data_IF_773742611365
#
_entry.id   IF_773742611365
#
_cell.length_a   1.000
_cell.length_b   1.000
_cell.length_c   1.000
_cell.angle_alpha   90.00
_cell.angle_beta   90.00
_cell.angle_gamma   90.00
#
_symmetry.space_group_name_H-M   'P 1'
#
loop_
_entity.id
_entity.type
_entity.pdbx_description
1 polymer ?
#
# COMPACT_ATOMS: atom_id res chain seq x y z
N UNK A 1 26.27 -11.94 0.18
CA UNK A 1 25.09 -10.64 -0.10
C UNK A 1 24.60 -10.90 1.63
N UNK A 2 24.10 -9.70 2.24
CA UNK A 2 23.17 -9.52 3.14
C UNK A 2 21.94 -10.40 2.97
N UNK A 3 21.33 -10.72 4.03
CA UNK A 3 20.29 -11.30 4.41
C UNK A 3 19.33 -10.25 4.98
N UNK A 4 18.28 -10.25 4.59
CA UNK A 4 17.19 -8.94 4.74
C UNK A 4 16.08 -10.25 5.51
N UNK A 5 15.47 -8.92 6.89
CA UNK A 5 14.61 -9.93 7.16
C UNK A 5 13.25 -9.15 7.41
N UNK A 6 11.97 -9.36 8.15
CA UNK A 6 10.97 -8.61 8.21
C UNK A 6 10.53 -8.83 9.67
N UNK A 7 11.03 -7.46 10.54
CA UNK A 7 10.82 -7.06 12.22
C UNK A 7 9.93 -6.58 12.43
N UNK A 8 9.05 -6.20 12.13
CA UNK A 8 7.54 -5.13 11.81
C UNK A 8 7.01 -5.03 10.72
N UNK A 9 5.34 -5.01 10.96
CA UNK A 9 4.29 -5.25 10.31
C UNK A 9 2.82 -3.89 11.00
N UNK A 10 2.73 -3.06 9.71
CA UNK A 10 1.53 -1.97 10.27
C UNK A 10 0.86 -2.44 9.24
N UNK A 11 -0.98 -2.00 9.20
CA UNK A 11 -1.51 -1.81 8.15
C UNK A 11 -2.87 -1.23 8.74
N UNK A 12 -3.33 -0.63 7.71
CA UNK A 12 -4.48 0.23 7.59
C UNK A 12 -5.68 -0.20 6.45
N UNK A 13 -6.70 -0.71 6.90
CA UNK A 13 -7.24 -1.81 5.51
C UNK A 13 -9.29 -1.40 5.85
N UNK A 14 -9.73 -1.83 4.90
CA UNK A 14 -11.14 -2.20 5.20
C UNK A 14 -11.46 -3.82 6.39
N UNK A 15 -10.39 -4.08 6.42
CA UNK A 15 -10.27 -5.83 7.32
C UNK A 15 -10.48 -5.87 8.61
N UNK A 16 -9.87 -4.17 8.70
CA UNK A 16 -9.44 -3.64 9.93
C UNK A 16 -8.00 -2.60 9.86
N UNK A 17 -7.74 -2.01 11.04
CA UNK A 17 -6.61 -0.90 11.02
C UNK A 17 -5.38 -1.18 12.14
N UNK A 18 -5.43 -2.47 12.64
CA UNK A 18 -4.02 -3.04 13.29
C UNK A 18 -4.33 -4.78 12.99
N UNK A 19 -2.99 -5.47 13.02
CA UNK A 19 -2.54 -7.09 12.97
C UNK A 19 -3.83 -7.77 13.63
N UNK A 20 -4.10 -7.56 14.66
CA UNK A 20 -5.10 -8.35 15.49
C UNK A 20 -6.36 -8.53 15.04
N UNK A 21 -7.30 -7.69 14.33
CA UNK A 21 -8.24 -7.09 13.86
C UNK A 21 -8.53 -7.35 12.39
N UNK A 22 -7.60 -7.22 11.75
CA UNK A 22 -7.27 -7.83 10.55
C UNK A 22 -6.70 -8.92 10.26
N UNK A 23 -6.24 -10.07 11.39
CA UNK A 23 -5.83 -11.19 11.78
C UNK A 23 -7.23 -12.40 11.80
N UNK A 24 -8.28 -11.74 12.64
CA UNK A 24 -9.50 -11.81 13.36
C UNK A 24 -10.03 -12.06 12.23
N UNK A 25 -10.37 -11.31 11.42
CA UNK A 25 -10.90 -10.98 9.88
C UNK A 25 -11.16 -11.83 8.91
N UNK A 26 -9.51 -12.08 8.87
CA UNK A 26 -9.07 -12.96 7.63
C UNK A 26 -9.40 -14.52 8.12
N UNK A 27 -9.54 -14.76 9.28
CA UNK A 27 -9.28 -16.02 9.99
C UNK A 27 -11.00 -16.56 10.01
N UNK A 28 -11.84 -15.09 10.33
CA UNK A 28 -13.44 -15.22 9.90
C UNK A 28 -14.20 -15.34 8.87
N UNK A 29 -13.08 -15.04 7.78
CA UNK A 29 -13.97 -14.76 6.72
C UNK A 29 -14.83 -13.99 6.38
N UNK A 30 -14.61 -12.53 7.43
CA UNK A 30 -14.83 -11.23 7.17
C UNK A 30 -14.76 -10.29 5.79
N UNK A 31 -15.99 -10.16 5.26
CA UNK A 31 -15.99 -9.43 4.59
C UNK A 31 -15.77 -7.32 4.85
N UNK A 32 -14.02 -6.39 4.77
CA UNK A 32 -14.48 -5.39 4.58
C UNK A 32 -15.21 -4.56 3.17
N UNK A 33 -16.04 -5.21 2.49
CA UNK A 33 -16.53 -4.62 1.28
C UNK A 33 -18.23 -4.33 1.36
N UNK A 34 -18.02 -3.35 1.33
CA UNK A 34 -19.75 -2.14 1.49
C UNK A 34 -19.97 -1.66 0.38
N UNK A 35 -21.51 -1.23 0.73
CA UNK A 35 -22.28 -0.45 -0.62
C UNK A 35 -21.34 0.70 -0.44
N UNK A 36 -21.12 1.25 -1.39
CA UNK A 36 -20.82 2.73 -1.90
C UNK A 36 -21.72 3.72 -2.28
N UNK A 37 -22.57 4.48 -1.34
CA UNK A 37 -23.71 5.67 -1.39
C UNK A 37 -22.62 6.44 -3.04
N UNK A 38 -21.80 6.92 -2.91
CA UNK A 38 -20.93 7.91 -3.83
C UNK A 38 -20.95 7.45 -5.05
N UNK A 39 -20.41 6.46 -5.12
CA UNK A 39 -20.03 5.59 -6.74
C UNK A 39 -21.77 4.99 -7.33
N UNK A 40 -22.80 5.11 -6.48
CA UNK A 40 -23.94 4.94 -6.64
C UNK A 40 -24.58 6.39 -7.59
N UNK A 41 -24.37 7.33 -7.01
CA UNK A 41 -25.11 8.41 -6.83
C UNK A 41 -23.66 9.44 -8.14
N UNK A 42 -22.80 9.30 -8.34
CA UNK A 42 -21.45 9.26 -9.51
C UNK A 42 -22.20 8.25 -10.85
N UNK A 43 -23.10 7.76 -10.86
CA UNK A 43 -23.74 7.01 -12.19
C UNK A 43 -22.54 5.73 -12.54
N UNK A 44 -21.73 4.97 -11.36
CA UNK A 44 -21.06 3.91 -11.80
C UNK A 44 -22.04 2.58 -12.09
N UNK A 45 -21.71 1.75 -12.67
CA UNK A 45 -21.99 0.39 -12.25
C UNK A 45 -21.50 -0.61 -11.34
N UNK A 46 -20.32 -0.18 -10.87
CA UNK A 46 -19.88 -1.11 -9.73
C UNK A 46 -20.91 0.16 -8.40
N UNK A 47 -21.36 -0.55 -7.33
CA UNK A 47 -21.65 0.17 -5.99
C UNK A 47 -21.41 -0.30 -5.26
N UNK A 48 -20.02 -0.83 -4.88
CA UNK A 48 -19.50 -2.02 -3.88
C UNK A 48 -17.85 -1.74 -3.62
N UNK A 49 -17.42 -1.46 -2.58
CA UNK A 49 -15.95 -0.99 -2.43
C UNK A 49 -15.69 -1.05 -0.80
N UNK A 50 -14.14 -1.37 -0.83
CA UNK A 50 -13.53 -1.21 0.63
C UNK A 50 -14.09 0.12 1.21
N UNK A 51 -14.32 0.00 2.82
CA UNK A 51 -14.63 1.01 3.42
C UNK A 51 -13.12 0.83 4.98
N UNK A 52 -12.66 2.32 5.08
CA UNK A 52 -11.91 1.92 6.59
C UNK A 52 -12.71 2.64 7.51
N UNK A 53 -12.83 2.27 8.34
CA UNK A 53 -13.41 3.05 9.48
C UNK A 53 -12.27 3.44 10.12
N UNK A 54 -11.29 4.49 10.10
CA UNK A 54 -10.32 5.54 11.02
C UNK A 54 -11.05 6.97 10.77
N UNK A 55 -10.64 7.60 12.15
CA UNK A 55 -10.67 8.77 11.62
C UNK A 55 -9.15 9.46 12.11
N UNK A 56 -8.56 9.91 11.11
CA UNK A 56 -7.20 10.50 10.93
C UNK A 56 -6.94 11.17 11.81
N UNK A 57 -7.59 12.15 12.02
CA UNK A 57 -7.15 13.43 13.16
C UNK A 57 -6.88 12.78 14.61
N UNK A 58 -7.31 11.43 14.97
CA UNK A 58 -6.68 10.94 15.94
C UNK A 58 -5.60 10.06 15.77
N UNK A 59 -5.06 10.21 14.64
CA UNK A 59 -3.82 9.50 14.66
C UNK A 59 -2.30 10.57 14.47
N UNK A 60 -2.75 11.42 13.57
CA UNK A 60 -1.86 12.36 12.64
C UNK A 60 -2.18 13.95 13.62
N UNK A 61 -1.35 14.42 14.04
CA UNK A 61 -1.40 15.82 14.03
C UNK A 61 -1.69 16.47 12.70
N UNK A 62 -2.66 17.77 13.17
CA UNK A 62 -2.84 18.69 12.60
C UNK A 62 -2.03 19.34 11.53
N UNK A 63 -0.82 19.47 11.64
CA UNK A 63 0.60 20.35 10.91
C UNK A 63 1.06 19.67 9.99
N UNK A 64 1.15 18.12 9.95
CA UNK A 64 1.45 17.12 9.84
C UNK A 64 0.59 16.97 8.61
N UNK A 65 -0.69 16.50 9.24
CA UNK A 65 -2.26 16.01 8.10
C UNK A 65 -2.47 16.75 7.01
N UNK A 66 -2.44 18.16 7.34
CA UNK A 66 -2.21 19.31 6.14
C UNK A 66 -1.27 19.04 5.26
N UNK A 67 -0.35 18.48 5.05
CA UNK A 67 0.51 18.12 3.71
C UNK A 67 -0.39 17.06 3.05
N UNK A 68 -1.04 15.85 4.09
CA UNK A 68 -1.67 14.49 3.36
C UNK A 68 -2.52 14.22 2.24
N UNK A 69 -2.90 13.57 1.47
CA UNK A 69 -3.65 13.19 0.83
C UNK A 69 -4.26 11.98 1.61
N UNK A 70 -5.07 11.21 1.24
CA UNK A 70 -5.43 9.95 2.31
C UNK A 70 -4.55 9.11 1.99
N UNK A 71 -3.95 8.69 0.77
CA UNK A 71 -3.50 7.32 0.52
C UNK A 71 -1.82 7.37 1.57
N UNK A 72 -1.83 8.84 1.62
CA UNK A 72 -0.28 9.47 2.51
C UNK A 72 -0.99 9.27 3.71
N UNK A 73 -2.12 9.51 4.17
CA UNK A 73 -1.94 9.35 5.90
C UNK A 73 -2.41 7.78 6.09
N UNK A 74 -2.64 7.60 5.50
CA UNK A 74 -2.72 5.51 5.95
C UNK A 74 -1.60 5.12 5.53
N UNK A 75 -0.60 5.65 4.77
CA UNK A 75 0.62 5.07 4.68
C UNK A 75 1.22 5.47 5.81
N UNK A 76 1.33 6.39 6.33
CA UNK A 76 1.65 7.63 7.83
C UNK A 76 1.38 6.27 8.72
N UNK A 77 0.14 5.87 9.08
CA UNK A 77 -0.39 4.78 10.33
C UNK A 77 0.23 3.48 10.25
N UNK A 78 0.17 3.17 8.83
CA UNK A 78 1.08 1.92 8.76
C UNK A 78 2.34 2.36 9.07
N UNK A 79 2.95 3.02 8.35
CA UNK A 79 4.14 3.05 8.99
C UNK A 79 4.37 3.38 10.78
N UNK A 80 3.69 3.93 11.40
CA UNK A 80 3.95 4.09 13.03
C UNK A 80 3.67 2.56 13.29
N UNK A 81 2.68 2.27 12.60
CA UNK A 81 2.14 0.74 13.71
C UNK A 81 3.44 -0.10 13.56
N UNK A 82 3.98 -0.16 12.04
CA UNK A 82 5.14 -1.05 11.82
C UNK A 82 6.75 -0.79 12.66
N UNK A 83 6.85 0.45 12.83
CA UNK A 83 7.78 0.84 13.98
C UNK A 83 7.27 0.33 15.15
N UNK A 84 6.37 1.05 15.75
CA UNK A 84 6.20 0.30 16.98
C UNK A 84 6.36 -1.16 17.12
N UNK A 85 6.01 -1.60 16.35
CA UNK A 85 5.69 -3.77 16.07
C UNK A 85 7.06 -3.86 15.80
N UNK A 86 7.87 -3.37 15.03
CA UNK A 86 9.38 -3.52 15.51
C UNK A 86 10.11 -3.16 16.96
N UNK A 87 9.73 -2.27 17.28
CA UNK A 87 10.39 -1.66 18.52
C UNK A 87 11.57 -0.95 18.05
N UNK A 88 11.42 0.32 16.95
CA UNK A 88 12.15 1.13 16.81
C UNK A 88 12.59 2.34 17.51
N UNK A 89 13.74 2.62 17.86
CA UNK A 89 13.61 3.88 18.62
C UNK A 89 13.81 5.38 17.68
N UNK A 90 13.91 6.41 17.94
CA UNK A 90 13.83 7.85 17.54
C UNK A 90 15.45 7.96 16.76
N UNK A 91 16.25 7.21 17.42
CA UNK A 91 17.70 7.55 16.85
C UNK A 91 18.10 6.36 16.15
N UNK A 92 17.68 5.13 15.86
CA UNK A 92 17.26 4.32 14.64
C UNK A 92 16.73 4.59 13.34
N UNK A 93 15.65 5.45 13.72
CA UNK A 93 15.02 6.19 12.69
C UNK A 93 16.04 7.60 12.01
N UNK A 94 16.64 8.27 13.13
CA UNK A 94 17.33 9.53 12.64
C UNK A 94 18.60 8.84 11.86
N UNK A 95 18.77 7.93 11.98
CA UNK A 95 20.21 7.04 11.72
C UNK A 95 20.10 6.90 9.86
N UNK A 96 21.55 7.34 9.34
CA UNK A 96 21.92 7.42 7.81
C UNK A 96 21.33 5.91 7.21
N UNK A 97 21.81 5.28 8.17
CA UNK A 97 21.22 4.21 7.49
C UNK A 97 19.55 3.05 7.63
N UNK A 98 18.90 4.13 7.81
CA UNK A 98 17.58 4.01 7.98
C UNK A 98 16.89 4.62 7.06
N UNK A 99 16.36 4.16 6.05
CA UNK A 99 16.03 4.66 4.49
C UNK A 99 14.36 3.62 4.56
N UNK A 100 13.49 4.60 3.79
CA UNK A 100 12.12 4.84 2.99
C UNK A 100 11.70 4.52 1.88
N UNK A 101 11.41 3.36 1.18
CA UNK A 101 10.29 3.23 0.22
C UNK A 101 9.24 3.19 0.01
N UNK A 102 8.18 3.59 0.05
CA UNK A 102 6.76 3.75 -0.55
C UNK A 102 6.28 4.04 -1.30
N UNK A 103 5.05 4.04 -1.57
CA UNK A 103 4.45 4.62 -2.57
C UNK A 103 2.65 4.35 -2.95
N UNK A 104 2.51 5.04 -3.87
CA UNK A 104 1.01 4.99 -4.22
C UNK A 104 0.79 4.63 -5.75
N UNK A 105 0.21 3.63 -6.21
CA UNK A 105 -0.03 3.42 -7.73
C UNK A 105 -0.80 4.66 -8.19
N UNK A 106 -1.53 5.93 -7.63
CA UNK A 106 -2.13 6.77 -8.66
C UNK A 106 -1.91 7.81 -7.52
N UNK A 107 -2.47 9.47 -8.00
CA UNK A 107 -2.73 10.11 -7.40
C UNK A 107 -3.90 10.64 -6.44
N UNK A 108 -3.72 10.78 -5.06
CA UNK A 108 -4.89 11.60 -4.63
C UNK A 108 -5.67 12.11 -5.34
N UNK A 109 -6.91 10.91 -5.79
CA UNK A 109 -8.20 11.42 -6.61
C UNK A 109 -9.04 12.53 -5.64
N UNK A 110 -9.57 12.49 -4.42
CA UNK A 110 -10.17 13.48 -3.47
C UNK A 110 -9.84 14.67 -3.86
N UNK A 111 -8.44 14.77 -3.42
CA UNK A 111 -7.92 15.91 -3.19
C UNK A 111 -7.41 16.70 -4.79
N UNK A 112 -7.46 16.30 -5.76
CA UNK A 112 -7.31 16.42 -6.82
C UNK A 112 -8.71 17.09 -7.37
N UNK A 113 -9.64 16.37 -7.46
CA UNK A 113 -10.89 17.06 -7.77
C UNK A 113 -11.19 18.13 -7.10
N UNK A 114 -11.41 17.97 -5.52
CA UNK A 114 -11.60 19.70 -4.56
C UNK A 114 -10.84 20.56 -4.94
N UNK A 115 -9.16 20.44 -5.44
CA UNK A 115 -8.76 21.53 -5.85
C UNK A 115 -8.78 22.50 -7.37
N UNK A 116 -9.27 21.17 -8.49
CA UNK A 116 -9.64 21.74 -9.24
C UNK A 116 -11.19 22.45 -9.33
N UNK A 117 -11.96 21.61 -8.56
CA UNK A 117 -13.64 22.41 -8.48
C UNK A 117 -13.30 23.77 -7.53
N UNK A 118 -12.71 23.99 -6.74
CA UNK A 118 -12.10 25.22 -6.38
C UNK A 118 -11.82 26.39 -6.85
N UNK A 119 -10.58 26.05 -8.35
CA UNK A 119 -9.86 26.69 -8.84
C UNK A 119 -11.25 27.44 -9.58
N UNK A 120 -12.02 26.11 -10.44
CA UNK A 120 -12.64 26.49 -11.24
C UNK A 120 -14.27 27.47 -10.40
N UNK A 121 -14.38 27.11 -9.69
CA UNK A 121 -15.76 27.96 -8.74
C UNK A 121 -15.73 29.24 -7.98
N UNK A 122 -13.95 29.65 -7.70
CA UNK A 122 -13.47 30.32 -6.93
C UNK A 122 -12.32 30.95 -7.69
N UNK A 123 -10.80 30.72 -7.17
CA UNK A 123 -9.82 30.95 -7.83
C UNK A 123 -8.65 29.92 -7.33
N UNK A 124 -7.10 29.99 -8.06
CA UNK A 124 -6.24 29.44 -8.36
C UNK A 124 -5.34 29.51 -6.49
N UNK A 125 -5.85 30.96 -5.86
CA UNK A 125 -5.17 31.08 -4.85
C UNK A 125 -6.24 31.01 -3.60
N UNK A 126 -7.26 30.49 -3.73
CA UNK A 126 -8.01 29.62 -2.74
C UNK A 126 -8.29 28.10 -2.69
N UNK A 127 -7.32 27.33 -3.81
CA UNK A 127 -7.09 26.10 -3.36
C UNK A 127 -5.99 25.77 -2.50
N UNK A 128 -5.16 26.68 -1.75
CA UNK A 128 -4.23 26.76 -0.72
C UNK A 128 -3.06 26.69 -1.36
N UNK A 129 -2.13 25.80 -0.07
CA UNK A 129 -0.65 26.36 -0.77
C UNK A 129 0.36 24.38 -0.87
N UNK A 130 -0.88 23.61 0.16
CA UNK A 130 -0.67 22.34 0.19
C UNK A 130 -1.41 21.31 -0.97
N UNK A 131 -2.26 21.74 -1.91
CA UNK A 131 -2.95 20.65 -3.10
C UNK A 131 -1.18 19.96 -3.70
N UNK A 132 -0.48 20.42 -3.89
CA UNK A 132 0.73 19.72 -4.51
C UNK A 132 0.95 18.46 -4.01
N UNK A 133 1.26 18.36 -2.67
CA UNK A 133 1.93 17.82 -1.30
C UNK A 133 0.96 16.73 -1.25
N UNK A 134 -0.67 17.40 -1.32
CA UNK A 134 -1.85 16.21 -1.11
C UNK A 134 -2.28 14.89 -2.43
N UNK A 135 -1.45 15.81 -3.52
CA UNK A 135 -2.36 15.00 -4.76
C UNK A 135 -1.13 14.23 -5.01
N UNK A 136 0.21 14.20 -5.06
CA UNK A 136 1.61 13.49 -5.76
C UNK A 136 1.24 12.12 -5.41
N UNK A 137 1.23 11.21 -6.03
CA UNK A 137 1.81 9.90 -5.88
C UNK A 137 3.09 9.63 -4.83
N UNK A 138 4.10 10.59 -5.28
CA UNK A 138 5.30 10.53 -4.53
C UNK A 138 5.71 11.20 -3.45
N UNK A 139 4.43 11.68 -2.59
CA UNK A 139 4.10 12.48 -1.52
C UNK A 139 4.26 10.93 -0.54
N UNK A 140 3.61 10.05 -0.38
CA UNK A 140 3.74 8.93 0.10
C UNK A 140 5.05 9.25 1.59
N UNK A 141 5.92 8.75 0.27
CA UNK A 141 7.36 9.12 1.27
C UNK A 141 7.82 10.04 1.78
N UNK A 142 7.56 11.45 1.24
CA UNK A 142 7.74 12.25 1.78
C UNK A 142 7.16 12.88 3.06
N UNK A 143 5.80 12.54 2.90
CA UNK A 143 5.07 12.63 4.08
C UNK A 143 5.41 12.10 5.30
N UNK A 144 5.64 10.65 4.88
CA UNK A 144 6.41 9.56 6.45
C UNK A 144 7.50 9.80 6.57
N UNK A 145 8.29 10.92 5.87
CA UNK A 145 10.20 10.56 6.00
C UNK A 145 10.48 12.02 6.95
N UNK A 146 9.47 12.90 6.57
CA UNK A 146 9.71 14.38 7.33
C UNK A 146 9.74 14.50 8.42
N UNK A 147 8.44 14.08 8.97
CA UNK A 147 7.52 14.03 10.29
C UNK A 147 8.59 12.72 11.27
N UNK A 148 9.13 11.78 10.80
CA UNK A 148 10.19 11.04 11.61
C UNK A 148 11.85 11.32 11.51
N UNK A 149 11.96 12.00 10.29
CA UNK A 149 13.50 12.58 10.04
C UNK A 149 14.16 11.76 9.92
N UNK A 150 13.35 10.72 8.96
CA UNK A 150 14.64 9.78 8.20
C UNK A 150 15.30 10.15 7.63
N UNK A 151 17.19 9.80 7.26
CA UNK A 151 18.00 10.40 6.65
C UNK A 151 18.37 9.70 5.86
N UNK A 152 18.12 8.09 5.52
CA UNK A 152 18.82 7.36 4.68
C UNK A 152 17.57 7.58 3.66
N UNK A 153 18.32 6.76 2.60
CA UNK A 153 17.04 6.98 0.84
C UNK A 153 15.80 7.02 1.27
N UNK A 154 14.97 7.79 0.63
CA UNK A 154 13.71 7.93 0.56
C UNK A 154 13.34 8.56 -0.95
N UNK A 155 12.56 7.71 -1.29
CA UNK A 155 11.20 7.82 -2.63
C UNK A 155 10.49 6.85 -2.78
N UNK A 156 9.80 7.21 -3.21
CA UNK A 156 8.69 6.82 -4.25
C UNK A 156 8.49 5.82 -4.99
N UNK A 157 7.96 4.40 -5.39
CA UNK A 157 7.96 3.69 -6.70
C UNK A 157 6.65 3.95 -6.98
N UNK A 158 6.37 4.26 -7.72
CA UNK A 158 4.67 3.67 -8.41
C UNK A 158 4.37 2.96 -9.83
N UNK A 159 4.13 1.49 -9.68
CA UNK A 159 3.88 0.64 -10.53
C UNK A 159 2.41 -0.01 -10.45
N UNK A 160 1.74 0.86 -10.20
CA UNK A 160 0.11 0.59 -10.40
C UNK A 160 0.09 -0.33 -8.65
N UNK A 161 -1.10 -1.66 -9.52
CA UNK A 161 -1.00 -2.31 -8.41
C UNK A 161 0.54 -3.44 -7.62
N UNK A 162 1.76 -2.97 -8.04
CA UNK A 162 2.15 -4.01 -7.96
C UNK A 162 3.43 -2.67 -6.95
N UNK A 163 2.93 -1.88 -6.77
CA UNK A 163 3.52 -0.61 -6.00
C UNK A 163 4.40 -1.24 -4.78
N UNK A 164 3.64 -1.26 -3.60
CA UNK A 164 3.97 -1.92 -2.39
C UNK A 164 4.97 -3.22 -2.64
N UNK A 165 4.79 -4.50 -3.13
CA UNK A 165 5.44 -5.00 -4.10
C UNK A 165 6.88 -5.04 -4.27
N UNK A 166 6.68 -3.84 -5.32
CA UNK A 166 8.35 -3.08 -5.87
C UNK A 166 9.09 -2.67 -4.62
N UNK A 167 8.10 -1.66 -3.98
CA UNK A 167 9.34 -1.13 -2.99
C UNK A 167 9.52 -2.08 -1.83
N UNK A 168 8.77 -2.93 -1.50
CA UNK A 168 9.35 -4.14 -0.42
C UNK A 168 10.55 -4.85 -0.89
N UNK A 169 10.47 -5.35 -2.11
CA UNK A 169 11.71 -6.24 -2.80
C UNK A 169 12.52 -5.45 -3.32
N UNK A 170 12.60 -4.40 -3.81
CA UNK A 170 13.75 -2.97 -3.56
C UNK A 170 14.26 -2.86 -2.50
N UNK A 171 13.39 -2.91 -1.31
CA UNK A 171 13.98 -2.70 0.20
C UNK A 171 15.15 -3.59 0.25
N UNK A 172 14.80 -4.91 -0.25
CA UNK A 172 15.24 -6.35 -0.11
C UNK A 172 16.55 -6.16 -0.53
N UNK A 173 16.94 -5.67 -2.01
CA UNK A 173 17.92 -5.06 -2.68
C UNK A 173 18.48 -4.30 -2.10
N UNK A 174 18.39 -3.37 -1.62
CA UNK A 174 19.28 -2.20 -0.49
C UNK A 174 20.00 -2.27 0.23
N UNK A 175 19.41 -3.36 1.46
CA UNK A 175 19.64 -4.05 2.33
C UNK A 175 20.77 -5.22 1.96
N UNK A 176 20.25 -5.85 0.76
CA UNK A 176 21.43 -6.73 0.26
C UNK A 176 22.56 -6.23 -0.12
N UNK A 177 22.67 -5.00 -0.71
CA UNK A 177 23.74 -4.58 -1.26
C UNK A 177 24.59 -3.59 0.17
N UNK A 178 23.90 -3.45 1.21
CA UNK A 178 24.54 -3.32 2.37
C UNK A 178 24.50 -1.37 2.39
N UNK A 179 23.55 -1.06 1.29
CA UNK A 179 22.99 0.57 1.56
C UNK A 179 22.45 1.08 2.51
N UNK A 180 21.60 0.51 2.90
CA UNK A 180 20.68 0.55 4.20
C UNK A 180 21.19 -0.91 5.26
N UNK A 181 20.45 -0.41 6.72
CA UNK A 181 20.60 -1.30 7.71
C UNK A 181 18.56 -1.91 7.39
N UNK A 182 18.02 -0.46 7.80
CA UNK A 182 16.71 -0.59 8.21
C UNK A 182 15.88 -0.22 7.03
N UNK A 183 14.99 -0.28 6.43
CA UNK A 183 14.00 0.23 4.99
C UNK A 183 12.61 -0.08 5.58
N UNK A 184 11.65 1.23 5.94
CA UNK A 184 10.18 1.46 5.96
C UNK A 184 10.26 1.16 4.58
N UNK A 185 9.27 -0.09 3.92
CA UNK A 185 9.18 -0.34 2.87
C UNK A 185 7.76 -0.55 3.01
N UNK A 186 6.75 -0.71 1.40
CA UNK A 186 5.58 -0.37 1.87
C UNK A 186 4.42 -0.02 0.35
N UNK A 187 3.47 0.62 0.75
CA UNK A 187 2.14 1.58 -0.39
C UNK A 187 0.90 1.69 0.18
N UNK A 188 0.48 2.60 0.27
CA UNK A 188 -1.02 3.28 0.48
C UNK A 188 -1.78 3.37 -0.49
N UNK A 189 -2.77 3.31 -0.43
CA UNK A 189 -4.08 3.78 -1.67
C UNK A 189 -5.24 4.36 -1.13
N UNK A 190 -5.64 5.66 -1.80
CA UNK A 190 -7.22 5.83 -1.67
C UNK A 190 -8.34 5.11 -2.36
N UNK A 191 -9.01 5.57 -2.76
CA UNK A 191 -10.15 4.93 -3.16
C UNK A 191 -11.39 5.86 -3.66
N UNK A 192 -10.88 7.31 -4.60
CA UNK A 192 -11.99 7.85 -4.53
C UNK A 192 -13.12 7.56 -5.94
N UNK A 193 -13.88 8.34 -6.22
CA UNK A 193 -15.18 7.96 -7.25
C UNK A 193 -14.69 8.22 -8.86
N UNK A 194 -13.89 9.04 -8.18
CA UNK A 194 -13.43 9.52 -10.06
C UNK A 194 -12.29 8.49 -10.34
N UNK A 195 -11.78 7.73 -9.55
CA UNK A 195 -10.52 6.92 -9.80
C UNK A 195 -11.53 5.38 -10.03
N UNK A 196 -12.15 5.19 -9.59
CA UNK A 196 -13.38 3.78 -9.46
C UNK A 196 -14.43 4.50 -10.79
N UNK A 197 -14.08 5.11 -11.52
CA UNK A 197 -15.13 5.74 -12.51
C UNK A 197 -14.36 5.15 -13.63
N UNK A 198 -12.75 5.69 -13.74
CA UNK A 198 -12.29 5.39 -14.56
C UNK A 198 -12.00 3.89 -15.16
N UNK A 199 -12.04 2.82 -13.91
CA UNK A 199 -11.98 1.54 -13.88
C UNK A 199 -13.26 0.79 -14.45
N UNK A 200 -14.28 1.63 -13.84
CA UNK A 200 -15.86 1.25 -13.82
C UNK A 200 -15.76 1.61 -15.73
N UNK A 201 -15.69 2.64 -16.42
CA UNK A 201 -15.76 2.89 -17.97
C UNK A 201 -15.02 1.62 -18.80
N UNK A 202 -13.77 1.21 -17.95
CA UNK A 202 -13.32 -0.18 -18.85
C UNK A 202 -13.74 -1.28 -18.56
N UNK A 203 -14.87 -1.11 -17.60
CA UNK A 203 -15.55 -2.56 -17.12
C UNK A 203 -14.79 -3.43 -16.72
N UNK A 204 -13.80 -3.03 -15.76
CA UNK A 204 -12.78 -3.77 -15.11
C UNK A 204 -13.50 -4.08 -13.47
N UNK A 205 -14.53 -3.02 -12.77
CA UNK A 205 -15.26 -3.32 -11.61
C UNK A 205 -16.28 -4.29 -11.35
N UNK A 206 -16.64 -5.08 -10.44
CA UNK A 206 -17.09 -5.63 -10.03
C UNK A 206 -18.89 -4.94 -10.14
N UNK A 207 -20.00 -5.42 -11.12
CA UNK A 207 -21.42 -4.89 -10.79
C UNK A 207 -22.52 -6.00 -10.40
N UNK A 208 -22.26 -7.10 -10.22
CA UNK A 208 -22.78 -8.51 -10.21
C UNK A 208 -23.34 -8.48 -8.50
N UNK A 209 -22.57 -7.68 -7.27
CA UNK A 209 -22.55 -7.87 -6.02
C UNK A 209 -23.01 -6.84 -5.16
N UNK A 210 -23.83 -5.61 -6.34
CA UNK A 210 -23.83 -4.60 -5.67
C UNK A 210 -24.95 -4.99 -4.23
N UNK A 211 -25.72 -5.57 -4.36
CA UNK A 211 -27.20 -6.25 -3.57
C UNK A 211 -26.26 -7.07 -2.12
N UNK A 212 -25.01 -7.85 -2.65
CA UNK A 212 -24.52 -8.37 -1.61
C UNK A 212 -23.02 -8.42 -1.68
N UNK A 213 -22.67 -7.00 -1.31
CA UNK A 213 -21.05 -6.68 -1.03
C UNK A 213 -20.14 -7.55 -0.73
N UNK A 214 -20.08 -8.05 0.66
CA UNK A 214 -19.77 -9.12 1.41
C UNK A 214 -19.29 -10.40 0.47
N UNK A 215 -19.59 -10.51 -0.99
CA UNK A 215 -19.68 -11.71 -1.91
C UNK A 215 -18.74 -10.82 -3.50
N UNK A 216 -18.45 -9.38 -3.10
CA UNK A 216 -17.89 -9.19 -3.93
C UNK A 216 -16.49 -9.09 -5.00
N UNK A 217 -15.61 -9.33 -3.56
CA UNK A 217 -14.42 -9.41 -3.94
C UNK A 217 -13.93 -11.68 -3.60
N UNK A 218 -14.01 -11.71 -4.59
CA UNK A 218 -13.64 -13.18 -4.68
C UNK A 218 -12.99 -13.66 -6.18
N UNK A 219 -11.46 -13.66 -5.53
CA UNK A 219 -10.39 -13.36 -6.43
C UNK A 219 -10.15 -15.01 -7.06
N UNK A 220 -9.97 -15.82 -8.09
CA UNK A 220 -10.12 -16.67 -8.58
C UNK A 220 -11.57 -18.02 -8.80
N UNK A 221 -12.24 -17.37 -8.10
CA UNK A 221 -13.77 -18.07 -8.42
C UNK A 221 -14.25 -17.83 -9.62
N UNK A 222 -14.59 -19.13 -10.14
CA UNK A 222 -15.61 -18.59 -11.24
C UNK A 222 -16.93 -17.80 -11.56
N UNK A 223 -17.05 -17.23 -10.49
CA UNK A 223 -18.69 -16.55 -10.90
C UNK A 223 -17.90 -15.14 -10.49
N UNK A 224 -16.76 -15.05 -10.73
CA UNK A 224 -15.95 -13.22 -10.61
C UNK A 224 -16.32 -12.54 -11.61
N UNK A 225 -16.82 -11.27 -11.35
CA UNK A 225 -16.94 -10.49 -12.69
C UNK A 225 -15.84 -9.22 -12.54
N UNK A 226 -15.01 -8.61 -12.03
CA UNK A 226 -14.14 -7.91 -11.54
C UNK A 226 -13.64 -6.98 -10.34
N UNK A 227 -12.78 -6.31 -10.73
CA UNK A 227 -12.58 -6.15 -9.05
C UNK A 227 -13.67 -5.64 -8.46
N UNK A 228 -13.23 -5.60 -6.53
CA UNK A 228 -13.94 -4.76 -5.51
C UNK A 228 -12.64 -3.73 -5.01
N UNK A 229 -13.02 -2.50 -5.85
CA UNK A 229 -12.25 -1.82 -5.63
C UNK A 229 -12.44 -1.56 -4.01
N UNK A 230 -10.85 -0.94 -3.78
CA UNK A 230 -10.59 -0.70 -1.93
C UNK A 230 -9.61 0.35 -1.93
N UNK A 231 -9.12 0.30 -0.40
CA UNK A 231 -8.38 1.22 -0.10
C UNK A 231 -7.62 1.22 1.02
N UNK A 232 -6.27 1.53 1.60
CA UNK A 232 -5.73 1.28 2.49
C UNK A 232 -4.00 1.55 2.34
N UNK A 233 -3.30 0.97 3.58
CA UNK A 233 -2.23 1.44 3.90
C UNK A 233 -1.45 0.14 4.63
N UNK A 234 -0.15 -0.36 3.60
CA UNK A 234 0.63 -1.48 4.44
C UNK A 234 1.99 -1.02 4.57
N UNK A 235 2.53 -1.09 5.79
CA UNK A 235 3.99 -0.79 5.85
C UNK A 235 4.72 -1.99 6.36
N UNK A 236 5.87 -2.52 6.02
CA UNK A 236 7.32 -3.69 6.88
C UNK A 236 8.35 -2.89 7.09
N UNK A 237 8.97 -3.47 7.92
CA UNK A 237 10.11 -3.03 8.28
C UNK A 237 11.29 -4.32 7.67
N UNK A 238 11.72 -3.72 7.07
CA UNK A 238 12.80 -4.66 6.50
C UNK A 238 14.06 -4.32 6.86
N UNK A 239 14.56 -5.31 7.14
CA UNK A 239 15.91 -5.03 8.22
C UNK A 239 16.91 -5.99 8.32
N UNK A 240 18.65 -5.86 8.22
CA UNK A 240 19.42 -6.30 7.57
C UNK A 240 19.59 -7.74 8.82
N UNK A 241 20.05 -9.11 8.94
CA UNK A 241 19.43 -9.94 9.84
C UNK A 241 20.51 -9.91 10.83
N UNK A 242 21.64 -9.86 10.35
CA UNK A 242 22.69 -9.31 11.66
C UNK A 242 22.38 -8.04 12.24
N UNK A 243 21.87 -7.05 12.05
CA UNK A 243 21.58 -6.12 12.73
C UNK A 243 20.33 -6.22 13.53
N UNK A 244 19.30 -6.74 13.03
CA UNK A 244 17.85 -7.55 13.76
C UNK A 244 18.58 -7.98 14.88
N UNK A 245 19.54 -9.19 14.54
CA UNK A 245 20.12 -10.51 15.95
C UNK A 245 20.58 -9.43 16.55
N UNK A 246 21.53 -8.24 16.36
CA UNK A 246 22.38 -7.43 17.55
C UNK A 246 22.19 -6.89 18.08
N UNK A 247 20.58 -5.99 17.73
CA UNK A 247 19.33 -5.71 18.46
C UNK A 247 18.41 -6.34 19.60
N UNK A 248 18.01 -7.86 19.46
CA UNK A 248 17.40 -8.43 19.80
C UNK A 248 15.76 -8.38 19.11
N UNK A 249 16.06 -8.06 17.77
CA UNK A 249 14.24 -7.99 17.56
C UNK A 249 13.52 -8.86 16.67
N UNK A 250 12.08 -8.80 17.27
CA UNK A 250 11.39 -9.78 16.25
C UNK A 250 11.44 -10.27 15.05
N UNK A 251 12.00 -11.13 14.47
CA UNK A 251 12.29 -11.74 13.30
C UNK A 251 10.79 -12.51 12.87
N UNK A 252 9.84 -11.60 12.21
CA UNK A 252 8.78 -12.32 11.45
C UNK A 252 9.06 -13.21 10.66
N UNK A 253 9.79 -13.07 9.49
CA UNK A 253 10.21 -13.71 8.20
C UNK A 253 11.04 -12.93 7.59
N UNK A 254 11.73 -14.12 6.71
CA UNK A 254 13.17 -13.56 5.77
C UNK A 254 12.55 -13.47 4.00
N UNK A 255 13.08 -12.21 3.68
CA UNK A 255 12.12 -12.14 2.51
C UNK A 255 13.76 -12.94 1.78
N UNK A 256 13.35 -14.09 1.52
CA UNK A 256 14.24 -15.51 0.43
C UNK A 256 14.33 -14.79 -1.08
N UNK A 257 13.24 -14.60 -1.57
CA UNK A 257 13.67 -14.57 -3.01
C UNK A 257 12.32 -13.23 -3.80
N UNK A 258 12.88 -12.85 -4.49
CA UNK A 258 12.17 -11.42 -5.48
C UNK A 258 12.25 -11.29 -6.82
N UNK A 259 11.19 -11.19 -7.53
CA UNK A 259 10.88 -11.48 -9.28
C UNK A 259 10.45 -10.11 -9.31
N UNK A 260 10.71 -8.94 -10.59
CA UNK A 260 10.41 -8.21 -11.01
C UNK A 260 10.25 -8.39 -12.83
N UNK A 261 9.28 -8.62 -13.54
CA UNK A 261 9.60 -8.52 -15.12
C UNK A 261 8.14 -8.02 -15.61
N UNK A 262 8.54 -7.23 -16.88
CA UNK A 262 7.47 -7.09 -17.67
C UNK A 262 6.23 -8.06 -18.44
N UNK A 263 5.39 -7.68 -18.70
CA UNK A 263 4.37 -8.95 -19.57
C UNK A 263 4.91 -8.84 -20.21
N UNK A 264 4.54 -7.41 -21.32
CA UNK A 264 4.61 -6.64 -22.77
C UNK A 264 4.23 -7.55 -23.85
N UNK A 265 2.89 -8.13 -23.04
CA UNK A 265 2.35 -8.36 -24.31
C UNK A 265 0.67 -7.59 -24.90
N UNK A 266 0.47 -6.74 -23.95
CA UNK A 266 -0.97 -5.69 -23.92
C UNK A 266 -0.44 -4.96 -22.85
N UNK A 267 -1.52 -3.83 -23.11
CA UNK A 267 -1.51 -2.64 -21.90
C UNK A 267 -2.30 -2.61 -20.96
N UNK A 268 -2.98 -3.42 -21.40
CA UNK A 268 -4.41 -3.82 -19.85
C UNK A 268 -4.51 -5.29 -19.48
N UNK A 269 -4.81 -6.50 -20.42
CA UNK A 269 -5.08 -7.94 -20.49
C UNK A 269 -3.49 -8.69 -20.28
N UNK A 270 -3.43 -9.29 -19.08
CA UNK A 270 -1.67 -9.58 -18.89
C UNK A 270 -2.36 -11.43 -19.43
N UNK A 271 -0.87 -11.52 -19.97
CA UNK A 271 -0.60 -12.81 -20.76
C UNK A 271 -0.82 -14.46 -19.80
N UNK A 272 -0.54 -13.75 -18.83
CA UNK A 272 0.08 -14.87 -17.65
C UNK A 272 0.80 -15.37 -17.81
N UNK A 273 2.57 -15.59 -18.75
CA UNK A 273 3.18 -15.67 -19.30
C UNK A 273 3.78 -14.89 -18.05
N UNK A 274 4.33 -13.49 -18.39
CA UNK A 274 4.64 -12.62 -17.50
C UNK A 274 4.84 -12.87 -15.70
N UNK A 275 3.39 -12.87 -15.73
CA UNK A 275 3.58 -13.48 -14.15
C UNK A 275 4.24 -15.05 -13.50
N UNK A 276 4.39 -15.73 -14.21
CA UNK A 276 4.80 -17.26 -14.28
C UNK A 276 6.36 -16.57 -14.39
N UNK A 277 6.80 -16.33 -15.05
CA UNK A 277 8.60 -15.62 -15.01
C UNK A 277 8.60 -15.11 -13.84
N UNK A 278 7.36 -14.33 -13.57
CA UNK A 278 7.91 -13.27 -12.13
C UNK A 278 8.14 -14.33 -11.17
N UNK A 279 6.97 -15.20 -10.99
CA UNK A 279 7.18 -16.07 -10.03
C UNK A 279 8.44 -17.05 -10.32
N UNK A 280 9.29 -17.61 -11.36
CA UNK A 280 9.88 -18.32 -11.19
C UNK A 280 11.24 -17.48 -10.90
N UNK A 281 11.08 -16.44 -11.33
CA UNK A 281 12.24 -15.58 -10.74
C UNK A 281 12.36 -15.37 -9.80
N UNK A 282 11.96 -15.47 -8.65
CA UNK A 282 11.29 -15.20 -6.89
C UNK A 282 11.78 -16.63 -6.54
N UNK A 283 11.32 -18.04 -6.89
CA UNK A 283 11.68 -19.36 -6.43
C UNK A 283 13.12 -19.52 -7.01
N UNK A 284 13.97 -18.75 -8.21
CA UNK A 284 15.21 -19.13 -7.81
C UNK A 284 16.21 -18.99 -6.86
N UNK A 285 15.74 -17.81 -6.62
CA UNK A 285 16.26 -17.49 -4.77
C UNK A 285 15.91 -17.71 -3.84
N UNK A 286 15.19 -18.99 -3.98
CA UNK A 286 14.88 -19.43 -2.55
C UNK A 286 15.52 -20.70 -2.33
N UNK A 287 16.49 -20.90 -1.22
CA UNK A 287 16.49 -22.72 -0.82
C UNK A 287 15.72 -23.23 -0.46
N UNK A 288 14.65 -24.34 -1.05
CA UNK A 288 13.67 -24.77 -0.03
C UNK A 288 12.48 -25.28 -1.08
N UNK A 289 11.80 -26.31 -0.70
CA UNK A 289 10.36 -26.49 -1.58
C UNK A 289 9.42 -25.10 -1.21
N UNK A 290 8.71 -24.55 -2.19
CA UNK A 290 7.44 -23.52 -1.79
C UNK A 290 6.17 -24.75 -1.90
N UNK A 291 5.56 -24.56 -0.43
CA UNK A 291 4.46 -25.36 0.14
C UNK A 291 3.62 -24.89 0.57
N UNK A 292 3.30 -23.31 0.64
CA UNK A 292 2.40 -22.83 0.67
C UNK A 292 1.65 -21.91 -0.35
N UNK A 293 0.46 -21.81 -0.77
CA UNK A 293 -0.03 -21.03 -1.73
C UNK A 293 -0.66 -20.17 -1.10
N UNK A 294 -1.64 -19.38 -1.69
CA UNK A 294 -2.56 -18.18 -1.12
C UNK A 294 -4.23 -18.84 -1.34
N UNK A 295 -4.09 -19.84 -1.82
CA UNK A 295 -5.49 -21.35 -1.95
C UNK A 295 -5.85 -21.55 -0.76
N UNK A 296 -4.06 -21.87 0.19
CA UNK A 296 -4.49 -22.67 1.62
C UNK A 296 -3.78 -21.52 2.87
N UNK A 297 -3.96 -20.76 2.69
CA UNK A 297 -3.94 -19.41 3.59
C UNK A 297 -5.11 -19.53 4.77
#
# INVERSE_FOLDING_TARGET
MKRAVITGLGIVSCLGNDRTTVKDSLTNGNSGIKYREDFNEMGLKCHVGGVIDINLADHIDRKTLRFMGNSAAYGYISAIRAIEDAGLTDDMLKDINTGLVMGSGGLSGESFVEAIDIMRSRSVKRAGPYRVTQIMASTVSACIATPLGIKGVNYSIASACATSAHCIGHARELIQLGKQKIILAGGAEEMHWSMAAMFDAMGALTSKYNGTPEYASRAYDMDRDGFAPSLGGGCVIVEELEHALDRGAHIICEITGYGATSDGADMVAPSGEGAERCMKMAMQETSGPIDLSLIHI
#
